data_IF_961286336111
#
_entry.id   IF_961286336111
#
_cell.length_a   1.000
_cell.length_b   1.000
_cell.length_c   1.000
_cell.angle_alpha   90.00
_cell.angle_beta   90.00
_cell.angle_gamma   90.00
#
_symmetry.space_group_name_H-M   'P 1'
#
loop_
_entity.id
_entity.type
_entity.pdbx_description
1 polymer ?
#
# COMPACT_ATOMS: atom_id res chain seq x y z
N UNK A 1 60.97 -35.07 59.40
CA UNK A 1 60.87 -34.60 57.63
C UNK A 1 59.21 -33.76 57.94
N UNK A 2 58.75 -32.85 58.15
CA UNK A 2 58.15 -32.25 57.47
C UNK A 2 57.99 -32.14 56.31
N UNK A 3 56.65 -32.59 55.77
CA UNK A 3 56.25 -32.24 54.49
C UNK A 3 55.42 -31.11 54.35
N UNK A 4 56.02 -30.30 53.77
CA UNK A 4 54.76 -28.77 54.06
C UNK A 4 53.97 -28.96 52.89
N UNK A 5 52.38 -29.17 53.26
CA UNK A 5 50.99 -29.09 52.61
C UNK A 5 50.68 -27.60 51.89
N UNK A 6 51.13 -27.71 50.59
CA UNK A 6 50.72 -26.47 49.61
C UNK A 6 48.92 -26.55 49.77
N UNK A 7 48.78 -25.33 49.43
CA UNK A 7 47.52 -24.74 49.65
C UNK A 7 46.83 -25.11 48.06
N UNK A 8 45.75 -26.10 48.08
CA UNK A 8 44.99 -25.78 46.47
C UNK A 8 44.54 -24.88 46.11
N UNK A 9 45.42 -24.31 45.16
CA UNK A 9 45.22 -23.09 44.38
C UNK A 9 43.24 -23.27 43.88
N UNK A 10 42.84 -22.60 44.10
CA UNK A 10 41.07 -22.26 43.42
C UNK A 10 41.44 -21.42 42.00
N UNK A 11 41.19 -22.45 40.70
CA UNK A 11 41.00 -22.05 39.75
C UNK A 11 39.70 -20.92 39.91
N UNK A 12 39.86 -19.21 39.79
CA UNK A 12 38.84 -18.39 39.67
C UNK A 12 38.17 -19.13 38.79
N UNK A 13 36.54 -19.08 39.04
CA UNK A 13 36.02 -19.22 38.11
C UNK A 13 35.39 -17.47 37.31
N UNK A 14 36.00 -17.56 36.11
CA UNK A 14 35.76 -16.59 35.56
C UNK A 14 33.87 -16.91 35.35
N UNK A 15 33.33 -16.20 35.99
CA UNK A 15 32.09 -16.00 35.43
C UNK A 15 32.25 -15.14 34.09
N UNK A 16 32.15 -16.03 33.25
CA UNK A 16 31.43 -15.33 31.95
C UNK A 16 30.09 -14.92 32.01
N UNK A 17 29.69 -13.95 32.28
CA UNK A 17 28.46 -13.28 32.30
C UNK A 17 28.18 -13.57 30.84
N UNK A 18 28.09 -15.04 30.54
CA UNK A 18 26.99 -15.62 29.53
C UNK A 18 25.70 -14.76 29.28
N UNK A 19 25.84 -13.61 28.32
CA UNK A 19 24.65 -13.00 27.87
C UNK A 19 23.48 -13.69 27.81
N UNK A 20 22.18 -13.84 28.78
CA UNK A 20 21.25 -14.84 28.41
C UNK A 20 20.24 -14.22 26.89
N UNK A 21 20.76 -13.13 26.67
CA UNK A 21 20.20 -12.28 25.03
C UNK A 21 20.35 -13.60 23.92
N UNK A 22 19.03 -13.75 23.89
CA UNK A 22 19.31 -14.52 22.45
C UNK A 22 19.73 -13.64 21.42
N UNK A 23 20.85 -14.45 20.24
CA UNK A 23 20.58 -13.77 19.28
C UNK A 23 19.73 -13.65 18.40
N UNK A 24 19.74 -12.78 17.37
CA UNK A 24 18.52 -12.70 16.70
C UNK A 24 18.06 -13.76 15.76
N UNK A 25 17.16 -14.42 16.12
CA UNK A 25 16.93 -16.08 15.56
C UNK A 25 16.78 -15.62 13.71
N UNK A 26 17.31 -16.82 13.32
CA UNK A 26 17.22 -16.60 11.63
C UNK A 26 15.69 -17.08 11.54
N UNK A 27 15.28 -15.75 11.06
CA UNK A 27 13.41 -15.68 10.63
C UNK A 27 13.10 -16.61 9.53
N UNK A 28 11.86 -16.74 9.40
CA UNK A 28 11.55 -18.29 8.86
C UNK A 28 11.80 -17.21 7.18
N UNK A 29 12.03 -17.74 6.01
CA UNK A 29 12.36 -17.69 5.06
C UNK A 29 10.84 -16.62 4.13
N UNK A 30 10.95 -15.57 3.98
CA UNK A 30 9.91 -15.23 3.39
C UNK A 30 9.43 -15.75 1.82
N UNK A 31 8.41 -16.46 1.93
CA UNK A 31 7.75 -17.07 0.66
C UNK A 31 7.95 -16.47 -0.68
N UNK A 32 7.43 -15.12 -0.72
CA UNK A 32 6.72 -14.07 -1.16
C UNK A 32 7.84 -12.87 -0.84
N UNK A 33 8.58 -12.63 -2.11
CA UNK A 33 9.23 -10.90 -2.48
C UNK A 33 7.82 -9.80 -2.23
N UNK A 34 8.39 -9.26 -1.49
CA UNK A 34 7.04 -7.72 -1.30
C UNK A 34 7.43 -6.96 -2.67
N UNK A 35 8.96 -7.21 -2.98
CA UNK A 35 9.44 -5.94 -3.87
C UNK A 35 8.24 -6.62 -5.30
N UNK A 36 8.78 -7.89 -5.43
CA UNK A 36 7.72 -8.39 -6.88
C UNK A 36 6.47 -8.11 -6.72
N UNK A 37 5.53 -8.03 -5.49
CA UNK A 37 4.24 -8.30 -5.14
C UNK A 37 3.89 -6.33 -5.63
N UNK A 38 4.76 -5.61 -5.18
CA UNK A 38 4.77 -4.15 -5.24
C UNK A 38 4.39 -3.96 -6.37
N UNK A 39 5.69 -4.33 -7.42
CA UNK A 39 5.77 -4.16 -8.95
C UNK A 39 4.41 -4.63 -9.60
N UNK A 40 4.04 -5.98 -9.33
CA UNK A 40 2.57 -6.28 -9.88
C UNK A 40 1.42 -5.92 -9.65
N UNK A 41 1.36 -4.79 -8.01
CA UNK A 41 0.22 -3.81 -8.11
C UNK A 41 0.46 -2.56 -8.88
N UNK A 42 1.92 -1.89 -8.58
CA UNK A 42 1.81 -0.99 -9.86
C UNK A 42 1.66 -1.18 -11.62
N UNK A 43 1.58 -2.58 -12.13
CA UNK A 43 1.59 -3.22 -13.37
C UNK A 43 -0.02 -3.13 -13.08
N UNK A 44 -0.75 -4.01 -12.38
CA UNK A 44 -2.36 -3.61 -12.50
C UNK A 44 -2.67 -3.66 -11.01
N UNK A 45 -3.50 -2.74 -10.69
CA UNK A 45 -4.29 -2.25 -9.04
C UNK A 45 -4.99 -2.58 -9.27
N UNK A 46 -5.85 -3.68 -10.22
CA UNK A 46 -7.52 -4.01 -10.16
C UNK A 46 -7.37 -5.44 -10.19
N UNK A 47 -6.25 -6.25 -9.55
CA UNK A 47 -5.80 -7.85 -9.01
C UNK A 47 -6.86 -7.67 -8.01
N UNK A 48 -7.11 -9.21 -7.58
CA UNK A 48 -7.78 -10.02 -6.80
C UNK A 48 -6.70 -10.56 -6.21
N UNK A 49 -7.02 -10.66 -4.25
CA UNK A 49 -5.78 -11.79 -3.70
C UNK A 49 -5.52 -13.28 -4.41
N UNK A 50 -7.14 -13.60 -4.92
CA UNK A 50 -6.60 -14.96 -5.31
C UNK A 50 -6.23 -14.89 -6.70
N UNK A 51 -6.32 -13.58 -7.88
CA UNK A 51 -5.47 -13.95 -8.98
C UNK A 51 -3.66 -13.78 -8.81
N UNK A 52 -3.57 -12.65 -7.63
CA UNK A 52 -2.20 -12.94 -7.04
C UNK A 52 -1.58 -14.22 -6.25
N UNK A 53 -2.53 -14.52 -5.67
CA UNK A 53 -2.17 -16.42 -5.49
C UNK A 53 -2.14 -16.93 -6.47
N UNK A 54 -2.61 -17.70 -7.91
CA UNK A 54 -2.48 -17.57 -8.47
C UNK A 54 -0.98 -17.62 -9.53
N UNK A 55 -0.58 -16.22 -9.44
CA UNK A 55 0.31 -15.84 -9.97
C UNK A 55 1.96 -15.66 -9.23
N UNK A 56 1.56 -15.97 -7.98
CA UNK A 56 2.67 -16.29 -7.02
C UNK A 56 2.98 -17.61 -6.55
N UNK A 57 1.53 -18.01 -6.98
CA UNK A 57 1.57 -19.61 -6.23
C UNK A 57 1.87 -19.59 -4.55
N UNK A 58 1.12 -18.39 -4.20
CA UNK A 58 1.41 -18.62 -2.52
C UNK A 58 -0.23 -18.27 -2.10
N UNK A 59 -0.77 -19.33 -0.91
CA UNK A 59 -1.63 -18.76 -0.44
C UNK A 59 -2.43 -17.14 -0.17
N UNK A 60 -3.71 -17.30 -1.03
CA UNK A 60 -4.40 -15.73 -0.71
C UNK A 60 -4.16 -15.59 0.39
N UNK A 61 -3.81 -15.74 1.63
CA UNK A 61 -4.19 -15.47 3.06
C UNK A 61 -2.66 -14.84 3.25
N UNK A 62 -1.32 -15.23 2.55
CA UNK A 62 0.32 -14.97 2.67
C UNK A 62 0.20 -13.56 1.54
N UNK A 63 -0.95 -13.50 0.76
CA UNK A 63 -0.94 -11.96 0.21
C UNK A 63 -1.70 -11.34 1.04
N UNK A 64 -2.59 -11.16 1.28
CA UNK A 64 -3.66 -10.23 2.10
C UNK A 64 -2.71 -10.27 3.19
N UNK A 65 -2.40 -10.79 4.05
CA UNK A 65 -1.27 -10.40 5.33
C UNK A 65 0.24 -9.51 4.95
N UNK A 66 0.76 -9.54 3.53
CA UNK A 66 1.76 -8.92 2.86
C UNK A 66 1.23 -7.53 2.40
N UNK A 67 0.10 -7.50 1.90
CA UNK A 67 -0.47 -6.25 1.54
C UNK A 67 -0.80 -5.11 3.04
N UNK A 68 -1.58 -6.31 4.17
CA UNK A 68 -1.77 -5.46 5.03
C UNK A 68 -0.54 -4.89 6.05
N UNK A 69 0.66 -5.33 6.03
CA UNK A 69 2.10 -5.19 6.74
C UNK A 69 2.19 -3.60 6.34
N UNK A 70 2.30 -3.37 4.61
CA UNK A 70 2.88 -1.58 4.39
C UNK A 70 1.74 -1.28 4.36
N UNK A 71 0.55 -1.33 5.48
CA UNK A 71 -0.68 -0.07 5.41
C UNK A 71 -1.72 -0.53 4.03
N UNK A 72 -1.32 -1.18 2.77
CA UNK A 72 -2.07 -1.49 1.78
C UNK A 72 -3.40 -1.98 2.22
N UNK A 73 -4.65 -1.40 1.65
CA UNK A 73 -6.87 -2.12 1.61
C UNK A 73 -6.50 -2.00 0.25
N UNK A 74 -7.46 -2.37 -0.46
CA UNK A 74 -8.38 -2.50 -1.17
C UNK A 74 -9.21 -1.24 -1.27
N UNK A 75 -9.34 -0.51 -2.75
CA UNK A 75 -10.17 0.40 -2.82
C UNK A 75 -11.18 0.24 -4.24
N UNK A 76 -11.94 0.44 -4.14
CA UNK A 76 -13.19 0.64 -5.20
C UNK A 76 -12.35 1.55 -6.15
N UNK A 77 -12.48 1.65 -7.31
CA UNK A 77 -12.05 2.27 -8.57
C UNK A 77 -13.29 3.69 -8.38
N UNK A 78 -13.09 4.75 -8.72
CA UNK A 78 -13.75 5.55 -8.82
C UNK A 78 -14.76 5.58 -10.02
N UNK A 79 -16.21 5.98 -9.73
CA UNK A 79 -17.09 6.13 -11.04
C UNK A 79 -16.41 7.07 -11.93
N UNK A 80 -16.02 6.67 -13.67
CA UNK A 80 -15.84 7.93 -14.17
C UNK A 80 -16.88 7.79 -15.01
N UNK A 81 -17.47 9.00 -15.59
CA UNK A 81 -18.62 8.87 -16.57
C UNK A 81 -18.70 8.50 -17.87
N UNK A 82 -17.56 8.67 -18.38
CA UNK A 82 -17.67 8.48 -20.18
C UNK A 82 -15.75 7.97 -20.01
N UNK A 83 -16.13 6.87 -21.16
CA UNK A 83 -14.52 6.66 -21.68
C UNK A 83 -14.58 7.36 -22.80
N UNK A 84 -13.17 8.22 -22.63
CA UNK A 84 -12.90 8.93 -23.53
C UNK A 84 -11.99 8.53 -24.54
N UNK A 85 -12.50 8.79 -25.79
CA UNK A 85 -10.97 8.17 -26.92
C UNK A 85 -10.13 9.52 -26.40
N UNK A 86 -9.08 9.26 -27.81
CA UNK A 86 -7.87 10.53 -27.73
C UNK A 86 -8.30 11.96 -28.22
N UNK A 87 -9.34 11.80 -28.97
CA UNK A 87 -9.46 13.23 -29.39
C UNK A 87 -9.95 14.00 -28.29
N UNK A 88 -11.27 13.36 -27.86
CA UNK A 88 -11.31 13.98 -26.88
C UNK A 88 -10.70 14.69 -25.27
N UNK A 89 -9.70 13.67 -25.27
CA UNK A 89 -8.75 13.73 -24.01
C UNK A 89 -7.94 14.99 -24.44
N UNK A 90 -7.86 15.29 -25.48
CA UNK A 90 -6.84 16.51 -26.26
C UNK A 90 -7.85 17.66 -26.49
N UNK A 91 -8.57 17.56 -27.08
CA UNK A 91 -9.77 18.78 -26.66
C UNK A 91 -9.99 19.26 -25.36
N UNK A 92 -10.29 18.36 -24.27
CA UNK A 92 -10.47 18.80 -23.83
C UNK A 92 -9.33 19.62 -22.29
N UNK A 93 -7.54 18.67 -22.50
CA UNK A 93 -6.78 19.35 -22.65
C UNK A 93 -6.62 20.65 -23.03
N UNK A 94 -6.62 21.10 -23.91
CA UNK A 94 -6.44 22.32 -24.84
C UNK A 94 -7.53 23.20 -24.47
N UNK A 95 -8.73 23.01 -24.61
CA UNK A 95 -9.64 23.93 -23.95
C UNK A 95 -9.33 24.31 -22.36
N UNK A 96 -8.86 23.34 -21.77
CA UNK A 96 -8.56 23.98 -20.08
C UNK A 96 -7.50 24.44 -20.01
N UNK A 97 -6.46 23.96 -21.11
CA UNK A 97 -5.18 25.30 -20.93
C UNK A 97 -5.64 26.57 -21.43
N UNK A 98 -6.24 26.77 -22.69
CA UNK A 98 -6.52 28.04 -23.01
C UNK A 98 -7.21 28.55 -21.91
N UNK A 99 -8.32 27.79 -21.21
CA UNK A 99 -9.61 28.50 -19.98
C UNK A 99 -7.95 28.90 -18.89
N UNK A 100 -7.30 27.95 -18.25
CA UNK A 100 -6.34 28.45 -17.16
C UNK A 100 -5.38 29.56 -17.37
N UNK A 101 -5.04 29.52 -19.04
CA UNK A 101 -4.31 30.67 -19.35
C UNK A 101 -4.83 32.33 -18.85
N UNK A 102 -6.16 31.95 -19.74
CA UNK A 102 -6.64 33.63 -19.67
C UNK A 102 -7.33 33.68 -18.05
N UNK A 103 -7.38 32.61 -17.31
CA UNK A 103 -7.64 33.16 -16.23
C UNK A 103 -6.50 33.67 -15.37
N UNK A 104 -5.60 34.03 -15.77
CA UNK A 104 -4.54 34.22 -14.98
C UNK A 104 -4.32 35.78 -15.46
N UNK A 105 -4.67 36.33 -16.88
CA UNK A 105 -4.68 37.59 -17.39
C UNK A 105 -5.96 38.18 -17.36
N UNK A 106 -7.44 37.85 -16.83
CA UNK A 106 -8.75 38.57 -16.44
C UNK A 106 -9.34 37.40 -15.78
N UNK A 107 -10.16 38.69 -15.01
CA UNK A 107 -11.15 37.89 -13.96
C UNK A 107 -12.47 37.46 -14.91
N UNK A 108 -12.49 36.14 -15.20
CA UNK A 108 -13.46 35.03 -15.71
C UNK A 108 -14.41 34.90 -14.56
N UNK A 109 -14.14 34.10 -13.71
CA UNK A 109 -15.15 33.38 -12.73
C UNK A 109 -16.06 34.71 -12.17
N UNK A 110 -15.86 36.02 -12.13
CA UNK A 110 -16.91 36.82 -11.68
C UNK A 110 -18.39 37.51 -12.71
N UNK A 111 -17.54 36.86 -13.64
CA UNK A 111 -18.39 37.33 -15.33
C UNK A 111 -19.31 36.09 -15.98
N UNK A 112 -18.53 34.90 -15.32
CA UNK A 112 -19.66 33.69 -16.00
C UNK A 112 -20.81 33.09 -15.08
N UNK A 113 -21.82 33.34 -16.37
CA UNK A 113 -23.21 32.35 -15.77
C UNK A 113 -23.48 30.78 -16.35
N UNK A 114 -23.47 29.97 -15.18
CA UNK A 114 -23.50 28.53 -15.89
C UNK A 114 -24.87 28.51 -15.65
N UNK A 115 -25.58 27.23 -16.66
CA UNK A 115 -26.51 26.91 -15.98
C UNK A 115 -26.80 25.42 -16.89
N UNK A 116 -27.25 24.16 -15.81
CA UNK A 116 -27.29 22.65 -16.20
C UNK A 116 -28.63 22.30 -15.60
N UNK A 117 -29.35 21.01 -16.08
CA UNK A 117 -30.31 20.68 -15.89
C UNK A 117 -30.43 19.23 -15.16
N UNK A 118 -30.87 19.14 -14.16
CA UNK A 118 -30.72 18.13 -12.83
C UNK A 118 -32.25 17.68 -12.54
N UNK A 119 -32.08 16.58 -12.83
CA UNK A 119 -33.45 15.68 -11.79
C UNK A 119 -34.07 15.87 -10.56
N UNK A 120 -35.09 16.03 -10.24
CA UNK A 120 -34.93 15.93 -9.05
C UNK A 120 -36.05 14.85 -8.77
N UNK A 121 -35.25 13.80 -8.08
CA UNK A 121 -36.64 12.32 -7.55
C UNK A 121 -36.99 12.96 -6.55
N UNK A 122 -38.81 12.00 -6.62
CA UNK A 122 -39.53 12.51 -5.06
C UNK A 122 -38.86 11.77 -3.85
N UNK A 123 -38.55 10.45 -4.26
CA UNK A 123 -37.63 10.07 -3.80
C UNK A 123 -36.70 9.13 -3.72
N UNK A 124 -36.10 9.23 -2.87
CA UNK A 124 -34.75 8.22 -3.10
C UNK A 124 -34.31 7.04 -2.66
N UNK A 125 -35.45 6.50 -2.20
CA UNK A 125 -35.59 5.07 -1.31
C UNK A 125 -34.29 4.04 -1.77
N UNK A 126 -32.74 4.38 -1.21
CA UNK A 126 -31.91 3.09 -0.87
C UNK A 126 -32.04 2.21 -0.66
N UNK A 127 -32.71 0.79 -1.21
CA UNK A 127 -32.85 -0.33 -0.95
C UNK A 127 -31.97 -1.09 -0.53
N UNK A 128 -31.12 -0.97 0.95
CA UNK A 128 -29.88 -1.51 1.34
C UNK A 128 -30.31 -3.43 1.52
N UNK A 129 -30.20 -4.19 0.23
CA UNK A 129 -30.21 -5.26 0.36
C UNK A 129 -29.08 -5.84 0.81
N UNK A 130 -29.51 -6.68 2.27
CA UNK A 130 -28.20 -7.20 2.85
C UNK A 130 -27.76 -8.17 2.45
#
# INVERSE_FOLDING_TARGET
MELLRMPRTQRPKLFSVESLEDAPRSERPLSLNDEDLRTAMKTNSKLTCGEYDNTFNVNEETIRQHFHQPGKRWKLSKWVPHSLIHENKLQRLTICSSHLARSKTESLFDRILTSDEIWIIYSNDKRFHH
#
